data_IF_711070135726
#
_entry.id   IF_711070135726
#
_cell.length_a   1.000
_cell.length_b   1.000
_cell.length_c   1.000
_cell.angle_alpha   90.00
_cell.angle_beta   90.00
_cell.angle_gamma   90.00
#
_symmetry.space_group_name_H-M   'P 1'
#
loop_
_entity.id
_entity.type
_entity.pdbx_description
1 polymer ?
#
# COMPACT_ATOMS: atom_id res chain seq x y z
N UNK A 1 22.85 9.68 2.36
CA UNK A 1 22.20 9.19 0.71
C UNK A 1 21.32 8.13 0.98
N UNK A 2 20.19 8.03 0.47
CA UNK A 2 19.41 6.63 0.38
C UNK A 2 20.46 5.64 -0.58
N UNK A 3 20.18 4.45 -0.10
CA UNK A 3 21.22 2.65 -0.55
C UNK A 3 20.32 2.89 -2.34
N UNK A 4 21.32 2.38 -3.41
CA UNK A 4 21.08 2.38 -4.54
C UNK A 4 19.82 1.27 -5.34
N UNK A 5 19.42 0.11 -4.41
CA UNK A 5 18.66 -0.79 -4.28
C UNK A 5 17.85 -0.91 -3.37
N UNK A 6 16.76 -0.97 -3.52
CA UNK A 6 15.70 -1.17 -2.22
C UNK A 6 14.97 -2.53 -2.56
N UNK A 7 14.86 -3.75 -2.01
CA UNK A 7 14.46 -5.38 -1.89
C UNK A 7 13.00 -4.81 -1.74
N UNK A 8 12.64 -3.90 -0.41
CA UNK A 8 11.29 -3.82 -0.28
C UNK A 8 10.73 -2.66 -0.10
N UNK A 9 10.14 -1.73 -0.54
CA UNK A 9 9.44 -0.39 -0.10
C UNK A 9 7.88 -0.34 -0.29
N UNK A 10 7.56 -0.20 1.53
CA UNK A 10 6.25 -0.05 1.36
C UNK A 10 5.97 1.65 1.55
N UNK A 11 4.93 2.09 0.86
CA UNK A 11 3.93 3.20 0.54
C UNK A 11 2.97 3.28 1.37
N UNK A 12 2.62 3.94 2.30
CA UNK A 12 1.70 4.13 3.62
C UNK A 12 0.73 5.20 3.83
N UNK A 13 -0.47 5.74 3.47
CA UNK A 13 -0.94 6.66 4.01
C UNK A 13 -2.05 6.77 5.22
N UNK A 14 -1.52 7.32 5.95
CA UNK A 14 -2.24 7.96 6.97
C UNK A 14 -3.09 9.01 6.94
N UNK A 15 -4.80 8.76 6.84
CA UNK A 15 -5.35 9.92 6.32
C UNK A 15 -5.90 10.93 7.58
N UNK A 16 -6.06 12.29 7.86
CA UNK A 16 -6.59 12.89 8.95
C UNK A 16 -7.14 13.92 8.43
N UNK A 17 -8.29 14.54 9.66
CA UNK A 17 -9.03 15.81 9.35
C UNK A 17 -7.94 17.13 9.92
N UNK A 18 -7.66 18.10 9.44
CA UNK A 18 -8.08 19.39 9.78
C UNK A 18 -8.66 20.20 9.46
N UNK A 19 -8.75 21.50 10.18
CA UNK A 19 -9.59 22.57 9.73
C UNK A 19 -7.95 23.66 9.07
N UNK A 20 -8.76 24.13 8.02
CA UNK A 20 -8.15 24.64 7.29
C UNK A 20 -8.42 26.06 7.76
N UNK A 21 -7.22 27.00 6.48
CA UNK A 21 -7.26 28.66 7.10
C UNK A 21 -8.50 29.33 6.99
N UNK A 22 -9.64 28.92 6.22
CA UNK A 22 -11.21 29.56 6.23
C UNK A 22 -11.84 28.72 7.16
N UNK A 23 -11.78 28.04 8.35
CA UNK A 23 -12.36 27.41 9.17
C UNK A 23 -13.05 26.62 8.47
N UNK A 24 -12.99 25.28 7.30
CA UNK A 24 -13.44 24.28 6.68
C UNK A 24 -12.87 23.46 7.37
N UNK A 25 -13.06 22.03 7.69
CA UNK A 25 -12.66 20.52 7.73
C UNK A 25 -12.20 20.16 6.38
N UNK A 26 -11.32 19.98 6.26
CA UNK A 26 -10.07 19.01 5.25
C UNK A 26 -9.77 18.12 4.98
N UNK A 27 -9.43 16.76 4.55
CA UNK A 27 -8.95 16.10 4.73
C UNK A 27 -7.54 15.96 4.28
N UNK A 28 -6.36 15.84 4.86
CA UNK A 28 -5.18 15.39 4.42
C UNK A 28 -4.79 14.15 4.60
N UNK A 29 -3.66 13.64 4.27
CA UNK A 29 -3.14 12.65 4.23
C UNK A 29 -1.17 12.51 4.70
N UNK A 30 -0.89 11.95 5.27
CA UNK A 30 0.43 11.86 5.60
C UNK A 30 1.14 10.28 5.04
N UNK A 31 1.83 10.38 4.08
CA UNK A 31 2.78 9.44 3.38
C UNK A 31 4.16 8.82 4.18
N UNK A 32 3.49 7.65 4.50
CA UNK A 32 5.19 7.21 5.02
C UNK A 32 6.05 6.44 4.34
N UNK A 33 7.24 6.58 3.69
CA UNK A 33 7.81 5.15 2.70
C UNK A 33 8.78 4.82 3.22
N UNK A 34 8.80 3.89 3.90
CA UNK A 34 9.69 2.62 4.27
C UNK A 34 10.12 1.49 3.06
N UNK A 35 11.69 1.38 2.76
CA UNK A 35 12.03 0.87 2.62
C UNK A 35 13.07 -0.43 3.92
N UNK A 36 13.38 -1.28 2.74
CA UNK A 36 14.30 -2.51 3.28
C UNK A 36 15.36 -2.92 2.37
N UNK A 37 17.16 -2.56 2.41
CA UNK A 37 17.98 -2.29 1.27
C UNK A 37 18.24 -4.04 1.47
N UNK A 38 19.26 -4.27 0.31
CA UNK A 38 20.04 -5.56 0.08
C UNK A 38 19.99 -6.61 1.47
N UNK A 39 20.85 -6.01 2.23
CA UNK A 39 21.58 -6.33 3.39
C UNK A 39 20.03 -6.23 5.06
N UNK A 40 18.50 -6.26 4.63
CA UNK A 40 17.69 -6.50 5.22
C UNK A 40 17.51 -5.17 6.43
N UNK A 41 17.98 -4.23 6.45
CA UNK A 41 18.10 -3.17 7.07
C UNK A 41 16.70 -2.23 7.04
N UNK A 42 15.99 -1.71 7.49
CA UNK A 42 15.06 -0.82 7.32
C UNK A 42 15.22 0.34 7.09
N UNK A 43 14.39 1.53 6.65
CA UNK A 43 15.10 3.36 6.25
C UNK A 43 14.08 3.45 5.92
N UNK A 44 13.62 4.98 6.71
CA UNK A 44 12.34 5.52 6.25
C UNK A 44 12.87 6.20 5.15
N UNK A 45 12.48 6.25 4.63
CA UNK A 45 13.08 6.80 2.80
C UNK A 45 12.60 8.03 2.66
N UNK A 46 10.85 8.21 3.10
CA UNK A 46 10.55 10.30 3.44
C UNK A 46 9.56 9.98 4.03
N UNK A 47 8.79 11.24 4.68
CA UNK A 47 7.45 11.81 4.59
C UNK A 47 6.95 13.00 3.94
N UNK A 48 5.95 12.45 3.46
CA UNK A 48 5.26 13.51 2.25
C UNK A 48 3.85 13.91 3.01
N UNK A 49 3.29 15.07 2.96
CA UNK A 49 2.41 15.44 3.35
C UNK A 49 1.74 16.11 2.19
N UNK A 50 0.36 15.64 1.91
CA UNK A 50 -0.49 16.04 0.60
C UNK A 50 -2.08 16.21 0.86
N UNK A 51 -2.32 17.17 0.07
CA UNK A 51 -3.96 17.34 -0.07
C UNK A 51 -4.35 16.93 -1.29
N UNK A 52 -3.66 16.83 -2.27
CA UNK A 52 -3.97 16.19 -3.22
C UNK A 52 -3.11 14.91 -4.20
N UNK A 53 -3.53 13.66 -3.75
CA UNK A 53 -3.38 12.66 -4.35
C UNK A 53 -3.75 12.61 -5.86
N UNK A 54 -2.42 12.96 -6.70
CA UNK A 54 -2.54 13.06 -8.00
C UNK A 54 -1.39 12.56 -8.62
N UNK A 55 -1.42 11.70 -10.14
CA UNK A 55 0.22 11.42 -10.28
C UNK A 55 1.20 12.59 -10.69
N UNK A 56 0.72 13.42 -10.78
CA UNK A 56 2.14 14.68 -10.55
C UNK A 56 2.58 14.49 -8.66
N UNK A 57 2.09 14.21 -8.30
CA UNK A 57 2.46 13.70 -6.73
C UNK A 57 3.22 12.93 -6.26
N UNK A 58 2.74 11.49 -7.01
CA UNK A 58 3.32 10.15 -7.12
C UNK A 58 4.89 10.53 -7.79
N UNK A 59 4.65 10.85 -8.95
CA UNK A 59 5.56 11.44 -9.77
C UNK A 59 7.07 12.04 -9.27
N UNK A 60 6.56 12.75 -8.66
CA UNK A 60 7.97 13.74 -7.73
C UNK A 60 8.27 12.95 -6.80
N UNK A 61 7.22 11.93 -5.46
CA UNK A 61 7.64 11.61 -5.08
C UNK A 61 9.29 10.33 -5.30
N UNK A 62 8.34 9.36 -6.18
CA UNK A 62 9.49 8.65 -6.68
C UNK A 62 11.07 9.36 -7.33
N UNK A 63 10.23 10.53 -8.08
CA UNK A 63 11.91 11.14 -8.86
C UNK A 63 12.67 11.96 -7.56
N UNK A 64 11.94 12.24 -6.50
CA UNK A 64 12.89 11.98 -5.11
C UNK A 64 13.62 11.79 -4.69
N UNK A 65 13.00 10.33 -5.04
CA UNK A 65 13.80 8.99 -4.38
C UNK A 65 15.38 8.87 -5.74
N UNK A 66 14.67 8.62 -7.03
CA UNK A 66 15.97 8.88 -7.99
C UNK A 66 17.29 9.78 -7.69
N UNK A 67 16.24 11.01 -7.44
CA UNK A 67 17.58 12.18 -6.94
C UNK A 67 18.42 12.09 -5.72
N UNK A 68 18.01 10.92 -4.82
CA UNK A 68 18.65 11.22 -3.46
C UNK A 68 19.41 9.63 -3.55
N UNK A 69 19.28 9.08 -4.83
CA UNK A 69 20.17 7.81 -5.36
C UNK A 69 20.03 6.83 -5.38
N UNK A 70 18.60 6.08 -5.16
CA UNK A 70 17.61 5.42 -5.32
C UNK A 70 17.64 4.82 -6.92
N UNK A 71 18.32 3.87 -7.55
CA UNK A 71 18.61 3.57 -8.59
C UNK A 71 17.16 2.17 -9.48
N UNK A 72 17.07 1.01 -8.33
CA UNK A 72 15.83 0.88 -8.59
C UNK A 72 15.25 0.16 -7.35
N UNK A 73 13.88 -0.27 -7.20
CA UNK A 73 13.10 -1.03 -5.70
C UNK A 73 12.52 -1.94 -6.99
N UNK A 74 13.38 -3.56 -6.14
CA UNK A 74 12.57 -4.94 -6.49
C UNK A 74 10.87 -4.70 -6.61
N UNK A 75 10.45 -4.64 -5.22
CA UNK A 75 9.61 -4.89 -4.73
C UNK A 75 8.33 -2.88 -4.48
N UNK A 76 7.77 -3.12 -4.74
CA UNK A 76 7.07 -1.57 -4.15
C UNK A 76 5.20 -2.29 -3.83
N UNK A 77 5.00 -1.94 -2.27
CA UNK A 77 4.17 -2.03 -1.87
C UNK A 77 2.84 -1.01 -1.26
N UNK A 78 1.87 -1.48 -2.04
CA UNK A 78 1.24 0.30 -2.24
C UNK A 78 -0.07 0.05 -1.64
N UNK A 79 -0.71 1.12 -0.85
CA UNK A 79 -1.66 1.31 -0.97
C UNK A 79 -2.53 1.68 -2.19
N UNK A 80 -3.48 0.81 -2.37
CA UNK A 80 -4.56 0.99 -3.81
C UNK A 80 -4.80 1.88 -4.00
N UNK A 81 -4.17 3.15 -4.56
CA UNK A 81 -4.35 4.45 -5.16
C UNK A 81 -4.01 4.15 -6.58
N UNK A 82 -5.66 5.12 -7.11
CA UNK A 82 -5.45 5.39 -8.41
C UNK A 82 -4.05 5.95 -9.13
N UNK A 83 -3.77 5.13 -10.16
CA UNK A 83 -2.68 6.31 -11.01
C UNK A 83 -1.20 5.69 -10.23
N UNK A 84 -1.25 5.49 -9.14
CA UNK A 84 0.13 5.24 -8.72
C UNK A 84 0.66 4.07 -9.21
N UNK A 85 0.29 2.58 -9.17
CA UNK A 85 0.95 1.72 -9.98
C UNK A 85 1.52 2.15 -11.45
N UNK A 86 0.88 2.98 -12.42
CA UNK A 86 1.51 3.63 -13.22
C UNK A 86 2.55 4.82 -13.24
N UNK A 87 2.72 5.31 -12.22
CA UNK A 87 3.68 6.31 -11.72
C UNK A 87 5.12 5.52 -11.23
N UNK A 88 4.60 4.44 -10.71
CA UNK A 88 5.37 3.51 -9.84
C UNK A 88 6.57 2.92 -11.69
N UNK A 89 6.20 2.53 -12.20
CA UNK A 89 6.38 1.64 -13.23
C UNK A 89 6.52 2.87 -14.48
N UNK A 90 6.38 4.01 -14.71
CA UNK A 90 7.31 5.27 -15.28
C UNK A 90 9.01 5.37 -14.99
N UNK A 91 8.59 5.22 -13.08
CA UNK A 91 10.40 5.85 -12.69
C UNK A 91 10.37 4.62 -12.25
N UNK A 92 10.51 3.40 -12.17
CA UNK A 92 11.12 2.36 -11.88
C UNK A 92 10.17 1.07 -12.36
N UNK A 93 10.50 0.88 -13.97
CA UNK A 93 9.91 -0.04 -14.82
C UNK A 93 9.69 -1.80 -14.45
N UNK A 94 11.22 -2.16 -14.12
CA UNK A 94 11.56 -3.27 -13.19
C UNK A 94 10.83 -3.75 -11.77
N UNK A 95 10.43 -2.55 -11.51
CA UNK A 95 9.59 -2.66 -9.76
C UNK A 95 8.39 -3.92 -9.70
N UNK A 96 8.01 -4.23 -9.25
CA UNK A 96 6.80 -5.33 -9.04
C UNK A 96 5.78 -4.56 -8.16
N UNK A 97 4.78 -4.45 -8.60
CA UNK A 97 3.82 -3.55 -7.52
C UNK A 97 2.93 -4.73 -7.28
N UNK A 98 2.73 -4.71 -5.92
CA UNK A 98 1.83 -5.36 -4.64
C UNK A 98 0.89 -4.74 -3.91
N UNK A 99 -0.12 -4.86 -4.29
CA UNK A 99 -0.79 -3.93 -3.35
C UNK A 99 -0.87 -4.45 -1.81
N UNK A 100 -0.98 -3.88 -0.60
CA UNK A 100 -0.42 -4.27 0.68
C UNK A 100 -1.49 -5.21 1.25
N UNK A 101 -1.86 -6.19 1.96
CA UNK A 101 -2.50 -7.29 2.31
C UNK A 101 -3.00 -6.77 3.37
N UNK A 102 -2.56 -5.56 4.24
CA UNK A 102 -3.51 -4.92 5.30
C UNK A 102 -4.38 -4.17 5.09
N UNK A 103 -4.00 -3.43 3.43
CA UNK A 103 -4.71 -2.25 3.40
C UNK A 103 -6.26 -3.00 2.63
N UNK A 104 -5.60 -4.27 2.41
CA UNK A 104 -6.83 -5.08 1.26
C UNK A 104 -7.93 -5.59 2.18
N UNK A 105 -7.53 -5.92 3.59
CA UNK A 105 -8.32 -6.71 4.67
C UNK A 105 -9.00 -5.43 5.23
N UNK A 106 -7.81 -4.43 5.68
CA UNK A 106 -9.09 -3.39 6.57
C UNK A 106 -10.45 -2.60 5.16
N UNK A 107 -9.78 -2.67 4.19
CA UNK A 107 -11.14 -2.08 3.27
C UNK A 107 -12.16 -3.38 3.01
N UNK A 108 -11.81 -4.79 3.14
CA UNK A 108 -12.53 -5.53 2.90
C UNK A 108 -13.71 -5.56 4.51
N UNK A 109 -13.01 -5.31 5.69
CA UNK A 109 -13.84 -5.30 6.64
C UNK A 109 -14.64 -3.80 6.28
N UNK A 110 -14.63 -3.17 6.07
CA UNK A 110 -15.56 -1.81 5.89
C UNK A 110 -16.84 -2.29 4.99
N UNK A 111 -16.97 -3.71 4.25
CA UNK A 111 -17.93 -4.46 3.83
C UNK A 111 -18.78 -5.15 4.35
N UNK A 112 -17.79 -5.49 5.83
CA UNK A 112 -18.63 -6.60 6.60
C UNK A 112 -19.41 -5.99 8.00
N UNK A 113 -20.62 -6.49 7.77
CA UNK A 113 -21.19 -6.39 9.54
C UNK A 113 -20.37 -6.32 10.61
N UNK A 114 -20.32 -5.64 12.07
CA UNK A 114 -19.46 -5.56 12.92
C UNK A 114 -19.78 -6.78 13.68
N UNK A 115 -20.73 -7.67 13.48
CA UNK A 115 -20.83 -8.96 14.15
C UNK A 115 -20.33 -10.16 13.46
N UNK A 116 -20.27 -9.72 12.14
CA UNK A 116 -19.33 -10.82 11.37
C UNK A 116 -17.97 -10.69 11.07
N UNK A 117 -17.18 -9.14 11.55
CA UNK A 117 -15.53 -9.31 11.22
C UNK A 117 -15.20 -10.30 11.95
N UNK A 118 -15.30 -10.76 13.00
CA UNK A 118 -14.40 -11.77 13.71
C UNK A 118 -14.24 -13.23 12.87
N UNK A 119 -15.51 -13.47 12.21
CA UNK A 119 -15.05 -14.72 11.78
C UNK A 119 -14.78 -14.50 10.18
N UNK A 120 -14.98 -13.25 9.22
CA UNK A 120 -14.77 -13.07 8.07
C UNK A 120 -13.25 -12.68 8.05
N UNK A 121 -12.34 -12.14 9.41
CA UNK A 121 -10.59 -12.51 9.36
C UNK A 121 -10.27 -13.35 9.72
N UNK A 122 -11.46 -14.49 10.00
CA UNK A 122 -10.87 -15.81 10.52
C UNK A 122 -10.45 -16.58 9.12
N UNK A 123 -11.48 -16.46 8.20
CA UNK A 123 -11.28 -17.18 6.79
C UNK A 123 -10.52 -16.42 5.77
N UNK A 124 -10.54 -14.82 5.56
CA UNK A 124 -9.68 -14.36 5.06
C UNK A 124 -8.24 -14.85 5.48
N UNK A 125 -7.66 -15.25 6.38
CA UNK A 125 -6.61 -15.39 7.14
C UNK A 125 -6.18 -16.19 6.44
N UNK A 126 -7.25 -17.79 6.21
CA UNK A 126 -6.78 -19.08 5.51
C UNK A 126 -6.35 -18.64 4.07
N UNK A 127 -6.93 -17.60 3.64
CA UNK A 127 -6.33 -17.34 1.93
C UNK A 127 -5.16 -16.86 2.04
N UNK A 128 -4.90 -15.48 2.77
CA UNK A 128 -3.57 -15.10 2.63
C UNK A 128 -2.25 -15.76 3.32
N UNK A 129 -2.83 -16.71 3.97
CA UNK A 129 -1.43 -17.65 4.85
C UNK A 129 -1.61 -18.98 3.48
N UNK A 130 -2.52 -18.78 2.49
CA UNK A 130 -2.48 -20.23 2.03
C UNK A 130 -0.78 -20.63 1.64
N UNK A 131 -0.12 -21.72 1.33
CA UNK A 131 1.19 -22.58 0.99
C UNK A 131 1.39 -21.93 -0.50
N UNK A 132 0.28 -22.21 -1.47
CA UNK A 132 0.19 -22.20 -2.14
C UNK A 132 -0.84 -21.33 -3.02
N UNK A 133 -0.79 -20.98 -4.54
CA UNK A 133 -1.98 -20.06 -5.02
C UNK A 133 -3.23 -21.21 -5.38
N UNK A 134 -3.07 -22.19 -5.61
CA UNK A 134 -3.80 -22.97 -5.89
C UNK A 134 -4.88 -22.99 -4.02
N UNK A 135 -4.37 -23.90 -3.29
CA UNK A 135 -5.02 -23.53 -2.15
C UNK A 135 -5.40 -21.80 -1.17
N UNK A 136 -4.66 -20.79 -1.67
CA UNK A 136 -5.10 -19.48 -1.53
C UNK A 136 -7.05 -19.64 -2.60
N UNK A 137 -6.95 -20.06 -3.89
CA UNK A 137 -7.88 -19.53 -4.72
C UNK A 137 -9.43 -20.30 -4.17
N UNK A 138 -8.90 -21.62 -3.40
CA UNK A 138 -9.72 -22.47 -3.03
C UNK A 138 -10.55 -21.70 -1.56
N UNK A 139 -9.71 -21.29 -0.98
CA UNK A 139 -10.43 -20.72 0.73
C UNK A 139 -10.77 -19.52 0.01
N UNK A 140 -10.81 -18.36 -1.13
CA UNK A 140 -11.39 -17.47 -1.64
C UNK A 140 -12.89 -17.80 -1.97
N UNK A 141 -13.18 -19.36 -2.97
CA UNK A 141 -14.46 -19.38 -3.05
C UNK A 141 -15.00 -19.75 -1.89
N UNK A 142 -14.34 -20.77 -1.24
CA UNK A 142 -15.09 -20.74 0.25
C UNK A 142 -15.25 -19.63 0.83
N UNK A 143 -14.54 -18.88 1.05
CA UNK A 143 -15.10 -17.55 1.63
C UNK A 143 -16.63 -16.39 1.03
N UNK A 144 -16.38 -16.71 -0.75
CA UNK A 144 -16.94 -16.13 -1.60
C UNK A 144 -18.97 -17.26 -1.39
N UNK A 145 -18.60 -18.33 -1.33
CA UNK A 145 -19.91 -19.30 -0.70
C UNK A 145 -20.50 -18.41 0.32
N UNK A 146 -19.75 -18.89 1.48
CA UNK A 146 -20.44 -18.18 2.85
C UNK A 146 -21.16 -16.68 3.01
N UNK A 147 -20.51 -15.35 2.26
CA UNK A 147 -20.83 -14.44 2.15
C UNK A 147 -21.87 -13.90 1.12
N UNK A 148 -22.24 -15.50 0.25
CA UNK A 148 -23.85 -15.22 -0.46
C UNK A 148 -25.03 -15.61 0.38
N UNK A 149 -25.06 -15.58 1.41
CA UNK A 149 -25.85 -16.36 2.10
C UNK A 149 -26.43 -15.15 2.79
#
# INVERSE_FOLDING_TARGET
MLDSVYSIVWMDAIHYKVTDKRGCMVTRAIYNVLGIDREGHKELLGMYISGNEGANFWLSMLTGFQNRGVEDILIACIYGLKGFPEAIQSVYPNAAVQLCVVHQIRNSLKCVDSKNQKEFLKDLKCDYQAVSKESAENELLRLEEKGSV
#
